data_IF_548294087151
#
_entry.id   IF_548294087151
#
_cell.length_a   1.000
_cell.length_b   1.000
_cell.length_c   1.000
_cell.angle_alpha   90.00
_cell.angle_beta   90.00
_cell.angle_gamma   90.00
#
_symmetry.space_group_name_H-M   'P 1'
#
loop_
_entity.id
_entity.type
_entity.pdbx_description
1 polymer ?
#
# COMPACT_ATOMS: atom_id res chain seq x y z
N UNK A 1 1.80 8.81 22.85
CA UNK A 1 3.08 8.69 22.32
C UNK A 1 2.60 8.69 20.89
N UNK A 2 3.23 9.81 19.80
CA UNK A 2 2.21 9.59 18.75
C UNK A 2 3.52 8.95 17.96
N UNK A 3 2.84 8.38 16.69
CA UNK A 3 3.52 7.52 15.84
C UNK A 3 4.36 8.21 15.16
N UNK A 4 6.03 7.81 15.52
CA UNK A 4 7.27 8.21 14.85
C UNK A 4 7.55 7.80 13.25
N UNK A 5 6.63 6.90 12.82
CA UNK A 5 6.36 6.58 11.07
C UNK A 5 6.07 7.76 10.25
N UNK A 6 4.72 8.46 11.41
CA UNK A 6 3.97 9.11 10.30
C UNK A 6 4.38 10.50 10.00
N UNK A 7 5.62 10.80 11.22
CA UNK A 7 6.26 11.95 10.58
C UNK A 7 7.33 11.71 9.93
N UNK A 8 8.40 10.97 10.15
CA UNK A 8 9.22 10.36 8.93
C UNK A 8 8.83 10.49 7.54
N UNK A 9 7.96 9.93 7.64
CA UNK A 9 7.17 9.93 5.74
C UNK A 9 6.63 11.39 5.19
N UNK A 10 6.56 12.21 6.37
CA UNK A 10 6.02 13.54 5.72
C UNK A 10 7.78 14.40 5.44
N UNK A 11 8.45 13.86 5.92
CA UNK A 11 9.76 14.57 5.87
C UNK A 11 10.83 14.06 4.24
N UNK A 12 10.70 12.18 4.32
CA UNK A 12 11.24 12.09 3.45
C UNK A 12 10.87 11.76 2.03
N UNK A 13 9.38 11.91 1.76
CA UNK A 13 8.93 11.61 0.17
C UNK A 13 7.26 13.05 0.29
N UNK A 14 8.25 14.37 -0.72
CA UNK A 14 7.11 14.95 -0.88
C UNK A 14 6.43 14.85 -2.12
N UNK A 15 6.55 13.56 -2.27
CA UNK A 15 5.17 12.79 -2.95
C UNK A 15 3.98 12.70 -1.92
N UNK A 16 3.12 13.44 -2.26
CA UNK A 16 1.71 13.47 -1.21
C UNK A 16 1.28 12.34 -1.61
N UNK A 17 1.31 11.44 -0.92
CA UNK A 17 0.45 10.19 -1.03
C UNK A 17 -0.88 10.67 -0.66
N UNK A 18 -1.40 11.56 -0.75
CA UNK A 18 -2.83 11.72 -0.25
C UNK A 18 -3.72 10.50 -0.52
N UNK A 19 -3.71 9.74 0.86
CA UNK A 19 -4.77 8.84 1.56
C UNK A 19 -3.71 7.43 1.73
N UNK A 20 -2.58 7.46 1.44
CA UNK A 20 -1.97 6.39 2.51
C UNK A 20 -2.05 6.21 3.74
N UNK A 21 -1.88 7.43 4.56
CA UNK A 21 -2.38 7.49 5.95
C UNK A 21 -3.60 6.54 6.48
N UNK A 22 -4.79 6.49 5.76
CA UNK A 22 -5.70 6.09 5.64
C UNK A 22 -6.00 5.04 5.49
N UNK A 23 -5.41 4.43 4.09
CA UNK A 23 -4.88 2.76 3.83
C UNK A 23 -4.27 2.17 4.89
N UNK A 24 -3.29 2.62 5.46
CA UNK A 24 -2.41 2.13 6.18
C UNK A 24 -3.12 2.01 7.43
N UNK A 25 -4.30 2.99 8.05
CA UNK A 25 -5.11 2.83 8.87
C UNK A 25 -6.12 1.80 8.82
N UNK A 26 -6.78 1.69 7.58
CA UNK A 26 -7.05 0.37 6.92
C UNK A 26 -6.96 -1.25 7.03
N UNK A 27 -5.64 -1.31 6.98
CA UNK A 27 -4.81 -2.58 7.19
C UNK A 27 -4.67 -2.69 8.36
N UNK A 28 -4.38 -1.77 8.89
CA UNK A 28 -3.28 -2.02 10.67
C UNK A 28 -3.67 -3.07 11.41
N UNK A 29 -5.10 -3.29 11.34
CA UNK A 29 -5.73 -4.39 12.25
C UNK A 29 -5.72 -5.68 12.17
N UNK A 30 -5.50 -6.08 10.43
CA UNK A 30 -4.99 -7.67 10.20
C UNK A 30 -4.49 -8.32 10.26
N UNK A 31 -4.10 -9.83 10.28
CA UNK A 31 -3.00 -10.30 11.24
C UNK A 31 -1.52 -10.04 9.60
N UNK A 32 -0.95 -10.78 9.99
CA UNK A 32 -0.09 -11.47 8.50
C UNK A 32 -0.27 -11.97 7.66
N UNK A 33 -1.39 -13.32 7.88
CA UNK A 33 -2.02 -13.92 6.75
C UNK A 33 -2.81 -13.08 6.24
N UNK A 34 -3.47 -12.15 6.94
CA UNK A 34 -4.32 -11.54 5.76
C UNK A 34 -3.98 -10.80 4.95
N UNK A 35 -2.38 -10.11 5.53
CA UNK A 35 -2.05 -9.15 4.89
C UNK A 35 -1.32 -9.75 3.09
N UNK A 36 -0.66 -10.61 3.71
CA UNK A 36 -0.48 -12.12 2.96
C UNK A 36 -1.22 -12.16 1.62
N UNK A 37 -2.65 -12.61 2.25
CA UNK A 37 -3.71 -12.96 1.09
C UNK A 37 -4.24 -11.61 0.49
N UNK A 38 -3.92 -10.57 0.88
CA UNK A 38 -4.66 -8.88 0.32
C UNK A 38 -3.05 -8.30 -0.96
N UNK A 39 -1.70 -8.65 -0.14
CA UNK A 39 -1.03 -8.60 -0.88
C UNK A 39 -1.29 -9.50 -2.69
N UNK A 40 -1.15 -10.55 -2.25
CA UNK A 40 -1.64 -11.26 -3.60
C UNK A 40 -2.95 -11.24 -4.18
N UNK A 41 -3.81 -11.12 -3.38
CA UNK A 41 -5.01 -10.19 -4.08
C UNK A 41 -4.62 -9.30 -5.24
N UNK A 42 -4.00 -7.93 -4.18
CA UNK A 42 -3.73 -6.73 -5.21
C UNK A 42 -3.15 -7.00 -5.99
N UNK A 43 -1.65 -7.68 -5.66
CA UNK A 43 -1.17 -8.15 -7.14
C UNK A 43 -2.35 -8.49 -8.53
N UNK A 44 -2.41 -9.21 -8.15
CA UNK A 44 -3.76 -9.90 -9.71
C UNK A 44 -4.45 -8.80 -9.47
N UNK A 45 -4.72 -7.71 -9.18
CA UNK A 45 -5.75 -7.05 -9.65
C UNK A 45 -4.64 -5.44 -10.20
N UNK A 46 -3.72 -5.06 -9.79
CA UNK A 46 -2.73 -4.35 -10.49
C UNK A 46 -2.64 -5.13 -11.71
N UNK A 47 -2.46 -6.01 -11.61
CA UNK A 47 -1.57 -7.16 -13.37
C UNK A 47 -3.18 -7.45 -14.18
N UNK A 48 -4.39 -7.14 -13.46
CA UNK A 48 -5.62 -6.89 -14.45
C UNK A 48 -5.59 -5.60 -15.36
N UNK A 49 -5.37 -4.74 -14.34
CA UNK A 49 -5.62 -3.33 -14.33
C UNK A 49 -4.91 -2.79 -15.59
N UNK A 50 -3.38 -3.33 -15.22
CA UNK A 50 -2.23 -3.26 -16.37
C UNK A 50 -2.47 -3.45 -17.60
N UNK A 51 -3.10 -4.92 -17.69
CA UNK A 51 -3.75 -5.75 -19.29
C UNK A 51 -4.70 -4.79 -19.89
N UNK A 52 -5.49 -4.13 -19.41
CA UNK A 52 -6.35 -3.30 -19.94
C UNK A 52 -5.84 -2.29 -20.64
N UNK A 53 -6.05 -2.04 -22.20
CA UNK A 53 -5.71 -1.43 -23.21
C UNK A 53 -5.74 0.19 -22.63
N UNK A 54 -6.31 0.16 -22.09
CA UNK A 54 -7.16 2.01 -21.52
C UNK A 54 -6.14 2.16 -20.78
N UNK A 55 -6.01 1.73 -20.26
CA UNK A 55 -4.21 1.95 -19.05
C UNK A 55 -2.95 1.65 -19.62
N UNK A 56 -2.81 1.10 -20.53
CA UNK A 56 -1.40 0.89 -21.27
C UNK A 56 -0.47 1.81 -21.27
N UNK A 57 -0.82 3.81 -20.93
CA UNK A 57 -0.08 4.44 -21.00
C UNK A 57 0.16 5.34 -19.55
N UNK A 58 -0.62 4.96 -19.07
CA UNK A 58 -1.06 5.24 -17.21
C UNK A 58 0.02 4.72 -16.42
N UNK A 59 0.65 5.35 -15.82
CA UNK A 59 1.12 4.91 -14.97
C UNK A 59 0.70 4.16 -13.98
N UNK A 60 1.11 3.07 -12.92
CA UNK A 60 0.67 2.57 -12.05
C UNK A 60 0.06 3.25 -10.85
N UNK A 61 0.95 4.47 -10.48
CA UNK A 61 0.03 4.62 -9.34
C UNK A 61 -1.36 5.14 -9.42
N UNK A 62 -1.63 5.10 -10.94
CA UNK A 62 -3.28 5.67 -11.25
C UNK A 62 -4.05 4.39 -10.89
N UNK A 63 -3.65 2.78 -10.81
CA UNK A 63 -4.23 2.10 -10.33
C UNK A 63 -5.18 2.21 -8.97
N UNK A 64 -6.29 1.98 -8.89
CA UNK A 64 -7.48 2.10 -7.73
C UNK A 64 -6.35 1.52 -6.90
N UNK A 65 -5.76 0.16 -6.99
CA UNK A 65 -5.34 -0.34 -5.44
C UNK A 65 -3.48 -0.05 -5.15
N UNK A 66 -3.27 0.98 -6.13
CA UNK A 66 -2.33 1.52 -5.74
C UNK A 66 -1.43 1.28 -4.17
N UNK A 67 -2.48 2.27 -3.51
CA UNK A 67 -2.33 3.11 -2.07
C UNK A 67 -2.31 1.75 -1.22
N UNK A 68 -3.56 0.85 -1.56
CA UNK A 68 -3.34 -0.38 -0.74
C UNK A 68 -2.54 -1.35 -0.61
N UNK A 69 -1.75 -1.25 -1.91
CA UNK A 69 -0.53 -2.09 -2.23
C UNK A 69 0.81 -1.75 -1.24
N UNK A 70 0.62 -0.10 -1.15
CA UNK A 70 2.19 0.35 -0.35
C UNK A 70 1.57 0.05 1.00
N UNK A 71 0.28 0.65 1.08
CA UNK A 71 0.06 0.05 2.84
C UNK A 71 0.01 -1.06 3.36
N UNK A 72 -0.60 -2.13 2.59
CA UNK A 72 -0.05 -3.56 2.68
C UNK A 72 1.48 -4.27 2.71
N UNK A 73 2.02 -3.53 1.21
CA UNK A 73 3.74 -4.17 1.96
C UNK A 73 4.27 -3.48 3.42
N UNK A 74 3.91 -2.28 3.89
CA UNK A 74 4.70 -1.59 4.39
C UNK A 74 4.47 -2.32 5.87
N UNK A 75 3.13 -2.64 6.21
CA UNK A 75 3.00 -3.62 7.17
C UNK A 75 3.10 -5.20 7.29
N UNK A 76 3.73 -5.73 6.16
CA UNK A 76 4.28 -6.79 6.14
C UNK A 76 5.50 -6.37 6.15
N UNK A 77 5.84 -5.74 5.83
CA UNK A 77 7.75 -5.56 5.86
C UNK A 77 7.19 -5.11 7.46
N UNK A 78 7.11 -4.12 7.88
CA UNK A 78 7.16 -3.81 9.64
C UNK A 78 6.87 -5.21 10.21
N UNK A 79 5.97 -5.69 10.22
CA UNK A 79 5.74 -7.33 11.14
C UNK A 79 6.89 -8.45 10.61
N UNK A 80 6.84 -8.30 9.84
CA UNK A 80 8.59 -9.60 9.99
C UNK A 80 9.38 -8.81 10.27
N UNK A 81 9.19 -7.79 10.71
CA UNK A 81 11.04 -7.21 11.78
C UNK A 81 10.57 -7.14 13.23
N UNK A 82 9.09 -7.07 13.53
CA UNK A 82 8.89 -6.80 14.86
C UNK A 82 8.55 -8.02 15.16
N UNK A 83 7.82 -9.34 14.57
CA UNK A 83 7.04 -10.49 15.16
C UNK A 83 7.88 -11.31 14.97
#
# INVERSE_FOLDING_TARGET
MGDHVARNLDASAPIALDGLAQAIARWEPCSLDELRAASDRIQREVREWARDPENAERPISESPVYLDRMAVEVLIERRFFTE
#
